data_IF_849769959213
#
_entry.id   IF_849769959213
#
_cell.length_a   1.000
_cell.length_b   1.000
_cell.length_c   1.000
_cell.angle_alpha   90.00
_cell.angle_beta   90.00
_cell.angle_gamma   90.00
#
_symmetry.space_group_name_H-M   'P 1'
#
loop_
_entity.id
_entity.type
_entity.pdbx_description
1 polymer ?
#
# COMPACT_ATOMS: atom_id res chain seq x y z
N UNK A 1 22.04 -5.45 10.36
CA UNK A 1 22.44 -5.82 11.32
C UNK A 1 24.04 -6.20 11.75
N UNK A 2 24.28 -6.33 13.05
CA UNK A 2 25.79 -7.17 13.16
C UNK A 2 26.05 -8.09 12.34
N UNK A 3 25.23 -8.95 11.97
CA UNK A 3 25.28 -10.42 11.32
C UNK A 3 25.41 -9.59 9.67
N UNK A 4 25.69 -8.24 9.58
CA UNK A 4 24.58 -7.79 7.76
C UNK A 4 23.68 -7.76 7.27
N UNK A 5 23.08 -9.08 8.31
CA UNK A 5 21.56 -8.64 7.30
C UNK A 5 21.19 -7.21 7.41
N UNK A 6 20.24 -6.80 5.80
CA UNK A 6 19.45 -6.08 5.72
C UNK A 6 18.33 -5.78 5.69
N UNK A 7 17.10 -5.72 6.08
CA UNK A 7 15.43 -5.28 5.72
C UNK A 7 15.65 -3.96 4.98
N UNK A 8 14.58 -4.15 4.17
CA UNK A 8 14.00 -3.22 3.79
C UNK A 8 12.19 -3.08 3.80
N UNK A 9 11.79 -1.68 4.24
CA UNK A 9 10.35 -1.01 4.41
C UNK A 9 10.15 0.36 3.65
N UNK A 10 8.82 0.05 3.17
CA UNK A 10 8.25 1.57 1.91
C UNK A 10 7.49 1.89 3.10
N UNK A 11 7.41 3.06 3.14
CA UNK A 11 5.83 4.13 3.90
C UNK A 11 5.63 5.02 3.16
N UNK A 12 4.07 4.97 2.24
CA UNK A 12 3.59 6.16 1.24
C UNK A 12 4.35 7.36 1.64
N UNK A 13 4.56 8.04 0.79
CA UNK A 13 4.92 9.36 0.63
C UNK A 13 3.78 10.25 0.62
N UNK A 14 4.17 11.60 0.96
CA UNK A 14 3.09 12.58 0.93
C UNK A 14 2.95 12.58 -0.36
N UNK A 15 1.58 13.68 -0.34
CA UNK A 15 1.21 13.64 -2.15
C UNK A 15 2.11 14.23 -3.17
N UNK A 16 3.12 15.01 -2.28
CA UNK A 16 4.17 15.40 -3.43
C UNK A 16 5.49 14.43 -3.85
N UNK A 17 5.29 13.14 -3.41
CA UNK A 17 6.29 12.36 -4.00
C UNK A 17 7.82 12.17 -2.87
N UNK A 18 7.44 13.46 -2.67
CA UNK A 18 9.43 13.70 -1.81
C UNK A 18 8.98 13.31 -0.28
N UNK A 19 10.27 12.73 0.23
CA UNK A 19 10.80 12.91 1.47
C UNK A 19 10.83 13.92 1.95
N UNK A 20 10.61 14.41 3.14
CA UNK A 20 9.93 15.50 3.50
C UNK A 20 11.50 15.46 5.01
N UNK A 21 12.04 16.58 5.04
CA UNK A 21 13.21 16.73 6.25
C UNK A 21 12.37 16.38 7.51
N UNK A 22 10.88 16.47 7.71
CA UNK A 22 9.86 16.09 8.57
C UNK A 22 10.00 14.08 9.07
N UNK A 23 10.04 13.89 7.87
CA UNK A 23 10.35 12.44 7.30
C UNK A 23 11.32 11.60 7.93
N UNK A 24 12.68 12.50 7.55
CA UNK A 24 14.07 11.99 8.18
C UNK A 24 13.99 12.14 9.70
N UNK A 25 13.43 13.24 10.18
CA UNK A 25 14.01 13.55 11.69
C UNK A 25 12.83 13.14 12.31
N UNK A 26 11.84 12.41 11.77
CA UNK A 26 11.09 11.47 13.04
C UNK A 26 11.47 10.01 12.91
N UNK A 27 12.64 9.75 11.32
CA UNK A 27 13.65 8.38 11.96
C UNK A 27 14.86 8.51 12.55
N UNK A 28 15.45 9.73 12.58
CA UNK A 28 16.06 9.96 13.51
C UNK A 28 15.86 10.21 15.26
N UNK A 29 14.51 10.45 14.86
CA UNK A 29 13.75 10.62 16.59
C UNK A 29 13.87 9.20 16.43
N UNK A 30 13.55 8.00 15.95
CA UNK A 30 12.87 6.51 16.42
C UNK A 30 13.99 5.58 16.58
N UNK A 31 15.15 5.93 15.86
CA UNK A 31 16.45 5.28 15.76
C UNK A 31 17.11 4.87 17.02
N UNK A 32 17.12 6.24 18.31
CA UNK A 32 17.76 5.59 19.54
C UNK A 32 16.33 3.95 20.11
N UNK A 33 15.52 3.86 19.42
CA UNK A 33 14.98 2.72 20.00
C UNK A 33 14.84 1.42 19.28
N UNK A 34 15.82 1.88 18.09
CA UNK A 34 15.84 0.33 17.21
C UNK A 34 17.31 -0.40 17.06
N UNK A 35 18.32 1.00 17.23
CA UNK A 35 19.60 0.56 17.50
C UNK A 35 20.11 -0.64 18.68
N UNK A 36 20.76 -2.10 18.65
CA UNK A 36 20.79 -2.64 19.35
C UNK A 36 19.84 -3.63 20.19
N UNK A 37 18.79 -3.19 19.69
CA UNK A 37 17.31 -4.29 19.93
C UNK A 37 17.15 -5.60 19.02
N UNK A 38 16.91 -6.58 19.34
CA UNK A 38 16.74 -7.90 18.67
C UNK A 38 15.31 -7.89 17.53
N UNK A 39 15.26 -7.74 16.66
CA UNK A 39 14.36 -7.95 15.60
C UNK A 39 13.08 -8.47 15.57
N UNK A 40 13.62 -9.91 16.30
CA UNK A 40 12.17 -10.81 17.13
C UNK A 40 11.48 -10.00 17.92
N UNK A 41 11.61 -9.19 18.71
CA UNK A 41 11.00 -8.27 19.61
C UNK A 41 10.52 -7.02 18.88
N UNK A 42 9.82 -7.12 17.45
CA UNK A 42 9.06 -6.37 16.83
C UNK A 42 7.78 -5.70 17.81
N UNK A 43 7.33 -6.57 18.68
CA UNK A 43 5.79 -5.80 19.01
C UNK A 43 6.65 -5.19 19.93
N UNK A 44 7.67 -5.32 20.94
CA UNK A 44 7.93 -4.53 21.64
C UNK A 44 8.43 -2.68 20.96
N UNK A 45 9.36 -3.01 20.14
CA UNK A 45 9.78 -2.41 19.54
C UNK A 45 8.68 -1.15 19.08
N UNK A 46 7.67 -2.23 18.16
CA UNK A 46 6.40 -0.96 17.97
C UNK A 46 5.72 -0.49 18.61
N UNK A 47 5.60 -0.61 20.07
CA UNK A 47 4.83 -0.62 21.32
C UNK A 47 5.55 0.49 21.76
N UNK A 48 6.90 0.62 21.52
CA UNK A 48 7.82 2.04 22.29
C UNK A 48 8.04 3.02 20.50
N UNK A 49 7.51 2.84 19.82
CA UNK A 49 7.22 3.80 18.89
C UNK A 49 6.12 4.57 18.74
N UNK A 50 4.91 3.56 19.04
CA UNK A 50 3.63 4.43 18.96
C UNK A 50 2.90 4.90 20.48
N UNK A 51 3.39 6.24 20.73
CA UNK A 51 3.37 6.76 21.71
C UNK A 51 2.19 8.26 21.17
N UNK A 52 0.92 7.56 20.99
CA UNK A 52 -0.08 7.99 20.61
C UNK A 52 -0.46 9.92 20.77
N UNK A 53 0.04 10.09 22.29
CA UNK A 53 -0.26 11.05 22.44
C UNK A 53 1.11 11.91 22.48
N UNK A 54 2.23 11.75 22.19
CA UNK A 54 3.76 12.34 22.38
C UNK A 54 3.87 12.93 20.36
N UNK A 55 3.88 11.31 19.79
CA UNK A 55 4.00 11.63 18.54
C UNK A 55 2.97 11.76 17.14
N UNK A 56 1.72 11.76 17.95
CA UNK A 56 0.27 11.59 17.26
C UNK A 56 0.21 10.13 17.17
N UNK A 57 -1.21 10.00 16.30
CA UNK A 57 -2.03 8.87 16.44
C UNK A 57 -2.69 8.85 15.20
N UNK A 58 -2.00 9.43 13.70
CA UNK A 58 -2.34 9.14 12.28
C UNK A 58 -0.77 10.10 11.46
N UNK A 59 -1.02 9.94 10.36
CA UNK A 59 -0.28 10.95 9.36
C UNK A 59 1.73 10.72 9.10
N UNK A 60 2.04 11.47 9.27
CA UNK A 60 3.46 11.02 9.36
C UNK A 60 4.05 10.35 9.58
N UNK A 61 4.09 10.30 11.00
CA UNK A 61 4.58 9.72 12.26
C UNK A 61 3.94 7.99 12.25
N UNK A 62 2.57 7.69 11.81
CA UNK A 62 2.26 5.93 11.66
C UNK A 62 3.05 5.80 9.89
N UNK A 63 2.93 6.69 9.61
CA UNK A 63 4.28 6.05 7.62
C UNK A 63 4.94 5.77 8.22
N UNK A 64 6.39 6.23 9.16
CA UNK A 64 7.03 5.93 9.87
C UNK A 64 7.57 4.94 10.29
N UNK A 65 6.85 4.61 10.99
CA UNK A 65 6.34 3.31 12.29
C UNK A 65 6.48 1.88 11.39
N UNK A 66 5.17 2.34 10.28
CA UNK A 66 4.67 1.90 9.18
C UNK A 66 5.72 0.94 8.19
N UNK A 67 7.13 2.19 8.15
CA UNK A 67 7.66 1.89 7.26
C UNK A 67 8.96 0.76 7.81
N UNK A 68 9.19 0.93 9.07
CA UNK A 68 10.51 0.28 9.74
C UNK A 68 9.86 -0.99 10.73
N UNK A 69 8.59 -1.10 10.69
CA UNK A 69 7.82 -2.51 10.83
C UNK A 69 7.92 -3.35 9.84
N UNK A 70 7.26 -2.77 8.56
CA UNK A 70 8.25 -3.31 7.61
C UNK A 70 9.19 -3.98 7.13
N UNK A 71 10.62 -3.04 7.52
CA UNK A 71 11.81 -3.22 7.23
C UNK A 71 11.90 -4.27 8.24
N UNK A 72 11.52 -4.48 9.39
CA UNK A 72 12.00 -5.68 10.25
C UNK A 72 11.12 -7.08 9.91
N UNK A 73 10.40 -7.20 9.48
CA UNK A 73 9.41 -7.92 8.97
C UNK A 73 10.06 -9.17 7.63
N UNK A 74 11.14 -7.97 6.65
CA UNK A 74 11.38 -8.36 5.59
C UNK A 74 12.95 -8.66 6.37
N UNK A 75 13.62 -8.03 7.22
CA UNK A 75 14.90 -8.76 8.18
C UNK A 75 14.58 -9.72 8.83
N UNK A 76 13.31 -10.25 8.95
CA UNK A 76 13.58 -11.93 9.67
C UNK A 76 12.96 -12.60 9.06
N UNK A 77 12.30 -12.31 8.36
CA UNK A 77 12.37 -13.53 7.06
C UNK A 77 13.11 -13.81 6.33
N UNK A 78 14.38 -12.82 5.74
CA UNK A 78 15.77 -13.09 5.68
C UNK A 78 16.77 -13.64 6.84
N UNK A 79 16.87 -13.51 7.95
CA UNK A 79 17.56 -14.21 9.11
C UNK A 79 17.03 -15.40 9.38
N UNK A 80 15.73 -15.87 9.10
CA UNK A 80 14.98 -17.39 8.99
C UNK A 80 15.20 -18.08 7.82
N UNK A 81 15.41 -17.14 6.78
CA UNK A 81 15.24 -18.07 5.45
C UNK A 81 13.72 -18.36 5.05
N UNK A 82 13.28 -17.30 5.20
CA UNK A 82 11.65 -17.75 5.29
C UNK A 82 10.87 -16.34 4.54
N UNK A 83 9.75 -16.63 3.24
CA UNK A 83 9.33 -15.68 3.18
C UNK A 83 7.89 -14.91 4.15
N UNK A 84 8.17 -13.84 4.49
CA UNK A 84 7.16 -12.75 5.44
C UNK A 84 5.87 -13.39 5.58
N UNK A 85 5.26 -14.01 4.75
CA UNK A 85 3.56 -14.64 4.05
C UNK A 85 3.82 -15.97 4.99
N UNK A 86 4.81 -17.10 5.24
CA UNK A 86 5.28 -18.07 5.93
C UNK A 86 5.37 -17.84 7.47
N UNK A 87 5.85 -16.42 7.73
CA UNK A 87 5.94 -15.72 9.16
C UNK A 87 4.44 -15.33 9.96
N UNK A 88 4.08 -15.04 8.94
CA UNK A 88 2.38 -14.66 8.93
C UNK A 88 1.13 -15.52 8.97
N UNK A 89 1.75 -16.73 9.09
CA UNK A 89 0.99 -17.64 9.41
C UNK A 89 0.46 -18.58 8.11
N UNK A 90 0.93 -18.20 6.51
CA UNK A 90 0.82 -19.10 5.51
C UNK A 90 -0.48 -19.82 5.47
N UNK A 91 -0.91 -19.10 5.47
CA UNK A 91 -2.88 -20.07 5.57
C UNK A 91 -3.15 -20.32 3.92
N UNK A 92 -2.73 -19.53 2.97
CA UNK A 92 -3.25 -20.03 1.26
C UNK A 92 -1.85 -19.31 0.47
N UNK A 93 -2.05 -20.18 -0.71
CA UNK A 93 -0.71 -20.09 -1.46
C UNK A 93 -1.26 -18.79 -2.70
N UNK A 94 -2.46 -19.03 -2.81
CA UNK A 94 -3.29 -17.68 -3.57
C UNK A 94 -4.48 -16.58 -3.65
N UNK A 95 -4.45 -15.65 -3.20
CA UNK A 95 -5.30 -14.50 -2.82
C UNK A 95 -6.38 -13.67 -3.88
N UNK A 96 -7.68 -13.76 -3.95
CA UNK A 96 -7.97 -12.67 -5.23
C UNK A 96 -7.81 -11.46 -5.21
N UNK A 97 -7.27 -10.86 -5.91
CA UNK A 97 -7.36 -9.33 -6.43
C UNK A 97 -7.53 -8.50 -7.06
N UNK A 98 -7.95 -7.46 -7.42
CA UNK A 98 -8.43 -6.08 -8.06
C UNK A 98 -7.57 -5.71 -8.52
N UNK A 99 -7.81 -5.14 -10.14
CA UNK A 99 -6.74 -4.00 -10.28
C UNK A 99 -7.77 -2.70 -10.05
N UNK A 100 -6.78 -2.00 -9.59
CA UNK A 100 -7.11 0.26 -9.63
C UNK A 100 -7.01 0.33 -10.83
N UNK A 101 -7.91 1.33 -11.38
CA UNK A 101 -7.98 1.57 -12.39
C UNK A 101 -9.28 2.98 -12.59
N UNK A 102 -9.21 3.64 -13.58
CA UNK A 102 -10.45 4.19 -14.42
C UNK A 102 -10.32 5.69 -13.28
N UNK A 103 -8.59 6.05 -13.34
CA UNK A 103 -8.63 7.49 -12.88
C UNK A 103 -8.74 8.35 -14.08
N UNK A 104 -8.38 9.81 -13.63
CA UNK A 104 -9.19 10.94 -14.53
C UNK A 104 -7.80 11.74 -15.44
N UNK A 105 -7.23 11.91 -16.58
CA UNK A 105 -6.58 12.16 -16.98
C UNK A 105 -7.06 13.22 -18.35
N UNK A 106 -6.00 13.93 -18.31
CA UNK A 106 -6.28 15.05 -19.47
C UNK A 106 -6.67 14.37 -20.67
N UNK A 107 -7.54 14.56 -21.12
CA UNK A 107 -7.56 13.52 -22.78
C UNK A 107 -8.31 12.47 -22.74
N UNK A 108 -8.48 11.86 -21.26
CA UNK A 108 -9.08 10.35 -21.18
C UNK A 108 -10.52 10.65 -21.21
N UNK A 109 -11.58 10.81 -22.30
CA UNK A 109 -12.87 10.22 -22.33
C UNK A 109 -13.17 9.14 -21.97
N UNK A 110 -14.37 8.53 -22.23
CA UNK A 110 -15.61 7.82 -22.12
C UNK A 110 -15.00 5.97 -22.89
N UNK A 111 -13.90 6.41 -23.99
CA UNK A 111 -13.57 5.07 -25.13
C UNK A 111 -12.45 4.96 -24.10
N UNK A 112 -11.20 5.41 -24.18
CA UNK A 112 -10.41 5.35 -23.17
C UNK A 112 -10.40 4.51 -21.96
N UNK A 113 -11.44 5.34 -21.52
CA UNK A 113 -11.67 4.67 -20.31
C UNK A 113 -12.26 3.07 -20.45
N UNK A 114 -13.06 3.06 -21.33
CA UNK A 114 -13.63 1.63 -21.74
C UNK A 114 -12.31 0.93 -22.08
N UNK A 115 -11.30 1.29 -23.04
CA UNK A 115 -10.43 0.33 -23.70
C UNK A 115 -9.15 0.17 -21.99
N UNK A 116 -8.91 1.31 -21.30
CA UNK A 116 -8.37 0.53 -20.27
C UNK A 116 -9.02 -0.44 -19.26
N UNK A 117 -10.11 -0.86 -19.63
CA UNK A 117 -11.09 -1.92 -18.85
C UNK A 117 -10.78 -2.70 -19.64
N UNK A 118 -10.98 -2.69 -21.44
CA UNK A 118 -10.59 -3.87 -21.88
C UNK A 118 -9.19 -4.77 -21.74
N UNK A 119 -8.44 -3.76 -21.17
CA UNK A 119 -6.57 -4.08 -20.92
C UNK A 119 -7.01 -4.74 -19.94
N UNK A 120 -7.29 -4.35 -18.87
CA UNK A 120 -7.98 -4.96 -17.88
C UNK A 120 -8.28 -6.64 -17.55
N UNK A 121 -9.20 -6.90 -18.75
CA UNK A 121 -9.68 -8.10 -18.56
C UNK A 121 -8.88 -9.17 -19.28
N UNK A 122 -7.87 -8.43 -20.49
CA UNK A 122 -6.91 -9.20 -21.07
C UNK A 122 -5.12 -9.60 -20.29
N UNK A 123 -5.35 -8.92 -19.02
CA UNK A 123 -4.45 -9.29 -17.91
C UNK A 123 -5.36 -9.94 -16.95
N UNK A 124 -6.24 -10.62 -16.89
CA UNK A 124 -6.82 -11.77 -16.30
C UNK A 124 -7.35 -11.33 -15.52
N UNK A 125 -8.22 -10.31 -15.33
CA UNK A 125 -9.18 -9.45 -13.93
C UNK A 125 -10.47 -10.53 -13.84
N UNK A 126 -10.34 -10.33 -12.60
CA UNK A 126 -12.07 -10.52 -12.08
C UNK A 126 -12.73 -9.97 -11.25
N UNK A 127 -11.58 -8.75 -11.20
CA UNK A 127 -12.47 -7.70 -9.98
C UNK A 127 -11.79 -5.98 -10.56
N UNK A 128 -12.85 -5.05 -11.03
CA UNK A 128 -11.84 -3.88 -10.87
C UNK A 128 -12.65 -2.71 -10.13
N UNK A 129 -11.55 -1.75 -9.56
CA UNK A 129 -11.58 -0.86 -8.84
C UNK A 129 -11.40 0.12 -9.78
N UNK A 130 -12.58 1.41 -10.12
CA UNK A 130 -12.52 2.66 -10.79
C UNK A 130 -12.72 3.61 -9.85
N UNK A 131 -12.33 5.16 -10.29
CA UNK A 131 -11.99 5.80 -9.79
C UNK A 131 -13.61 6.78 -10.11
N UNK A 132 -14.11 7.14 -8.38
CA UNK A 132 -15.33 8.08 -8.77
C UNK A 132 -15.38 9.00 -8.05
N UNK A 133 -15.83 10.64 -8.50
CA UNK A 133 -15.84 11.84 -7.26
C UNK A 133 -15.14 12.97 -8.06
N UNK A 134 -14.58 12.78 -8.97
CA UNK A 134 -13.86 13.86 -9.78
C UNK A 134 -14.09 14.72 -10.83
N UNK A 135 -15.82 14.15 -11.37
CA UNK A 135 -16.23 15.47 -12.07
C UNK A 135 -17.77 15.38 -11.55
N UNK A 136 -18.98 16.25 -12.25
CA UNK A 136 -20.45 15.86 -11.40
C UNK A 136 -20.74 14.43 -11.36
N UNK A 137 -21.49 14.58 -10.48
CA UNK A 137 -21.95 12.98 -10.43
C UNK A 137 -22.73 12.30 -11.72
N UNK A 138 -23.00 13.52 -12.61
CA UNK A 138 -23.85 12.49 -13.85
C UNK A 138 -22.96 11.86 -14.81
N UNK A 139 -21.66 12.62 -15.09
CA UNK A 139 -20.73 12.08 -15.84
C UNK A 139 -20.28 11.06 -15.21
N UNK A 140 -19.99 11.02 -13.94
CA UNK A 140 -19.40 9.47 -12.80
C UNK A 140 -20.18 8.92 -12.86
N UNK A 141 -21.71 8.74 -13.09
CA UNK A 141 -22.73 7.86 -13.39
C UNK A 141 -22.47 7.09 -14.96
N UNK A 142 -21.88 8.27 -15.74
CA UNK A 142 -21.93 7.75 -17.14
C UNK A 142 -21.07 7.02 -17.35
N UNK A 143 -19.51 7.26 -16.66
CA UNK A 143 -18.35 6.09 -16.42
C UNK A 143 -18.30 5.14 -16.16
N UNK A 144 -19.57 4.84 -14.79
CA UNK A 144 -19.61 3.81 -14.40
C UNK A 144 -20.42 2.86 -15.25
N UNK A 145 -21.43 3.45 -15.86
CA UNK A 145 -22.07 2.62 -17.16
C UNK A 145 -21.50 1.81 -17.92
N UNK A 146 -20.85 2.68 -18.47
CA UNK A 146 -19.59 2.38 -19.78
C UNK A 146 -18.55 1.01 -19.28
N UNK A 147 -17.94 1.62 -17.89
CA UNK A 147 -17.26 0.20 -17.42
C UNK A 147 -18.12 -1.02 -17.27
N UNK A 148 -19.05 -0.72 -16.85
CA UNK A 148 -19.93 -2.00 -16.39
C UNK A 148 -20.44 -2.52 -17.88
N UNK A 149 -20.53 -1.98 -18.75
CA UNK A 149 -21.00 -2.58 -20.18
C UNK A 149 -19.71 -3.48 -20.55
N UNK A 150 -18.64 -2.59 -20.62
CA UNK A 150 -17.66 -3.05 -21.12
C UNK A 150 -16.95 -4.26 -20.47
N UNK A 151 -16.97 -4.41 -18.78
CA UNK A 151 -16.65 -5.72 -18.14
C UNK A 151 -17.47 -6.59 -18.14
N UNK A 152 -18.85 -6.55 -18.73
CA UNK A 152 -19.88 -7.47 -18.67
C UNK A 152 -20.42 -8.07 -17.35
N UNK A 153 -21.32 -8.70 -16.87
CA UNK A 153 -21.99 -8.24 -15.42
C UNK A 153 -21.41 -9.15 -14.21
N UNK A 154 -20.39 -10.60 -15.12
CA UNK A 154 -19.31 -11.55 -13.87
C UNK A 154 -18.30 -10.63 -13.70
N UNK A 155 -18.02 -9.93 -13.64
CA UNK A 155 -16.30 -9.01 -13.58
C UNK A 155 -17.11 -7.89 -12.12
N UNK A 156 -16.52 -8.31 -10.83
CA UNK A 156 -17.01 -7.57 -10.11
C UNK A 156 -16.25 -6.10 -10.33
N UNK A 157 -17.43 -5.55 -9.81
CA UNK A 157 -16.69 -3.65 -10.21
C UNK A 157 -16.96 -3.09 -8.98
N UNK A 158 -16.15 -2.41 -8.06
CA UNK A 158 -15.66 -0.99 -7.10
C UNK A 158 -15.45 -0.09 -7.59
N UNK A 159 -15.87 1.01 -6.97
CA UNK A 159 -16.16 2.34 -6.55
C UNK A 159 -15.40 2.99 -5.36
#
# INVERSE_FOLDING_TARGET
>A
TDEGVTGVGWGGGTASGQGSDLTTTLIDYFKPILVGEDPFNYRRIWANMWLPKLVGRRGLSTRVISAIDIALWDLMGKIVNKPVYKLLGGYRDRIPAYIAGGYYEEGKGLRELAQEMEENLLLGAKAIKMKIGGVPINQDVERVRVVRETIGPDIKLLV
#
